data_IF_748722689617
#
_entry.id   IF_748722689617
#
_cell.length_a   1.000
_cell.length_b   1.000
_cell.length_c   1.000
_cell.angle_alpha   90.00
_cell.angle_beta   90.00
_cell.angle_gamma   90.00
#
_symmetry.space_group_name_H-M   'P 1'
#
loop_
_entity.id
_entity.type
_entity.pdbx_description
1 polymer ?
#
# COMPACT_ATOMS: atom_id res chain seq x y z
N UNK A 1 -8.36 5.26 6.25
CA UNK A 1 -6.97 6.49 5.65
C UNK A 1 -7.32 7.83 5.27
N UNK A 2 -6.70 8.44 5.19
CA UNK A 2 -7.28 9.81 4.56
C UNK A 2 -5.82 9.80 3.05
N UNK A 3 -5.95 11.35 2.15
CA UNK A 3 -4.61 11.09 1.32
C UNK A 3 -3.56 11.59 1.59
N UNK A 4 -3.44 11.91 2.85
CA UNK A 4 -1.97 12.62 3.34
C UNK A 4 -1.33 11.33 4.30
N UNK A 5 -2.25 10.27 4.89
CA UNK A 5 -1.79 9.07 5.68
C UNK A 5 -1.47 8.33 3.98
N UNK A 6 -2.03 7.78 2.88
CA UNK A 6 -1.84 7.22 2.18
C UNK A 6 -0.28 7.84 1.32
N UNK A 7 -0.45 8.82 1.15
CA UNK A 7 1.11 9.57 0.65
C UNK A 7 2.22 9.44 1.27
N UNK A 8 2.23 9.27 2.88
CA UNK A 8 2.93 9.21 3.81
C UNK A 8 3.68 7.39 3.41
N UNK A 9 3.01 6.84 3.28
CA UNK A 9 2.69 5.53 3.46
C UNK A 9 3.86 5.07 1.74
N UNK A 10 3.15 5.33 1.08
CA UNK A 10 4.31 5.77 -0.38
C UNK A 10 5.78 6.25 -0.72
N UNK A 11 5.65 7.35 0.26
CA UNK A 11 6.91 8.36 0.87
C UNK A 11 7.78 6.95 1.44
N UNK A 12 7.61 6.04 2.39
CA UNK A 12 8.22 5.21 3.13
C UNK A 12 8.21 4.30 2.19
N UNK A 13 7.83 3.73 0.96
CA UNK A 13 7.73 2.73 0.26
C UNK A 13 9.11 3.19 -0.75
N UNK A 14 9.48 4.44 -1.02
CA UNK A 14 9.99 5.26 -2.01
C UNK A 14 11.46 5.72 -1.27
N UNK A 15 11.35 5.94 -0.15
CA UNK A 15 12.85 6.14 0.48
C UNK A 15 13.60 4.89 0.65
N UNK A 16 14.86 5.41 0.44
CA UNK A 16 15.81 4.20 0.40
C UNK A 16 15.98 4.19 1.97
N UNK A 17 16.22 4.64 2.90
CA UNK A 17 16.79 5.48 4.17
C UNK A 17 15.79 4.57 5.06
N UNK A 18 14.63 4.44 4.51
CA UNK A 18 13.40 3.71 5.58
C UNK A 18 13.72 2.17 5.98
N UNK A 19 14.03 1.56 6.85
CA UNK A 19 14.58 0.45 7.35
C UNK A 19 13.09 -0.62 6.69
N UNK A 20 13.70 -2.15 6.36
CA UNK A 20 13.05 -2.75 5.53
C UNK A 20 11.14 -3.20 6.11
N UNK A 21 11.53 -3.51 7.54
CA UNK A 21 10.35 -3.50 8.14
C UNK A 21 9.41 -2.66 8.39
N UNK A 22 9.39 -1.48 8.08
CA UNK A 22 8.62 -0.24 8.07
C UNK A 22 8.41 -0.13 6.93
N UNK A 23 9.02 -0.68 5.83
CA UNK A 23 8.33 -0.82 4.76
C UNK A 23 7.36 -1.61 3.60
N UNK A 24 7.46 -2.72 4.79
CA UNK A 24 6.53 -4.14 4.91
C UNK A 24 5.63 -3.82 5.46
N UNK A 25 5.86 -2.90 6.51
CA UNK A 25 4.44 -2.76 7.14
C UNK A 25 3.61 -1.66 6.11
N UNK A 26 4.20 -0.62 5.47
CA UNK A 26 3.50 0.57 4.85
C UNK A 26 3.18 -0.46 3.07
N UNK A 27 3.81 -1.17 2.93
CA UNK A 27 3.10 -1.86 1.73
C UNK A 27 1.73 -2.96 2.32
N UNK A 28 1.85 -3.66 3.30
CA UNK A 28 0.60 -4.16 4.21
C UNK A 28 -0.50 -3.03 4.05
N UNK A 29 -0.25 -2.05 4.74
CA UNK A 29 -1.07 -1.38 5.15
C UNK A 29 -1.85 -0.04 3.70
N UNK A 30 -1.04 -0.30 2.80
CA UNK A 30 -0.93 0.21 1.35
C UNK A 30 -1.87 -1.00 0.15
N UNK A 31 -1.72 -2.23 0.32
CA UNK A 31 -2.32 -3.41 -0.29
C UNK A 31 -3.50 -3.83 0.40
N UNK A 32 -4.05 -3.34 1.78
CA UNK A 32 -5.40 -3.43 2.59
C UNK A 32 -5.91 -2.41 1.68
N UNK A 33 -5.53 -0.98 1.68
CA UNK A 33 -6.00 0.07 1.16
C UNK A 33 -6.74 -0.09 -0.29
N UNK A 34 -5.29 -0.64 -1.57
CA UNK A 34 -5.67 -1.15 -2.70
C UNK A 34 -6.77 -2.05 -2.48
N UNK A 35 -6.95 -3.29 -1.96
CA UNK A 35 -7.98 -4.40 -2.23
C UNK A 35 -9.78 -3.64 -1.89
N UNK A 36 -9.53 -2.87 -1.25
CA UNK A 36 -11.20 -2.04 -0.65
C UNK A 36 -11.31 -0.80 -1.60
N UNK A 37 -10.38 -0.20 -2.32
CA UNK A 37 -10.84 0.63 -3.55
C UNK A 37 -11.11 -0.01 -5.01
N UNK A 38 -10.09 -0.93 -4.94
CA UNK A 38 -9.96 -1.46 -6.39
C UNK A 38 -10.02 -3.82 -5.69
N UNK A 39 -11.28 -3.62 -5.61
CA UNK A 39 -11.69 -5.31 -5.32
C UNK A 39 -11.06 -6.13 -6.68
N UNK A 40 -10.60 -6.92 -6.35
CA UNK A 40 -9.80 -7.69 -7.42
C UNK A 40 -11.33 -8.35 -8.44
N UNK A 41 -11.41 -7.63 -9.48
CA UNK A 41 -12.32 -8.22 -10.34
C UNK A 41 -12.39 -9.50 -10.64
N UNK A 42 -13.88 -10.53 -10.26
CA UNK A 42 -13.89 -11.64 -10.76
C UNK A 42 -13.02 -12.00 -11.95
N UNK A 43 -12.32 -11.43 -13.02
CA UNK A 43 -12.36 -10.82 -14.53
C UNK A 43 -10.84 -11.55 -14.76
N UNK A 44 -10.40 -11.72 -13.87
CA UNK A 44 -8.53 -13.15 -13.56
C UNK A 44 -9.00 -14.97 -13.64
N UNK A 45 -10.37 -14.83 -13.34
CA UNK A 45 -10.41 -16.35 -13.17
C UNK A 45 -11.09 -17.09 -14.03
N UNK A 46 -10.57 -16.34 -15.90
CA UNK A 46 -10.93 -16.98 -16.74
C UNK A 46 -10.04 -17.60 -17.49
#
# INVERSE_FOLDING_TARGET
>A
MNRHEALRLVNKLLDPETPMDEKQRAAAQLSELIRILLPESNEEQK
#
